data_IF_049628007333
#
_entry.id   IF_049628007333
#
_cell.length_a   1.000
_cell.length_b   1.000
_cell.length_c   1.000
_cell.angle_alpha   90.00
_cell.angle_beta   90.00
_cell.angle_gamma   90.00
#
_symmetry.space_group_name_H-M   'P 1'
#
loop_
_entity.id
_entity.type
_entity.pdbx_description
1 polymer ?
#
# COMPACT_ATOMS: atom_id res chain seq x y z
N UNK A 1 -5.94 68.90 22.33
CA UNK A 1 -6.46 67.56 22.17
C UNK A 1 -5.38 66.51 22.54
N UNK A 2 -5.00 66.43 23.70
CA UNK A 2 -5.41 65.66 24.65
C UNK A 2 -5.34 64.09 24.02
N UNK A 3 -4.83 63.20 24.72
CA UNK A 3 -4.60 61.36 25.26
C UNK A 3 -5.28 60.94 24.92
N UNK A 4 -5.03 59.22 24.28
CA UNK A 4 -4.26 58.53 25.64
C UNK A 4 -4.19 57.12 25.13
N UNK A 5 -2.81 56.84 25.23
CA UNK A 5 -2.20 55.36 25.48
C UNK A 5 -2.94 54.47 26.22
N UNK A 6 -3.52 53.25 25.47
CA UNK A 6 -4.22 51.53 26.31
C UNK A 6 -3.44 50.97 26.23
N UNK A 7 -2.75 50.62 26.37
CA UNK A 7 -1.88 48.88 26.93
C UNK A 7 -2.81 48.00 27.58
N UNK A 8 -2.93 46.95 28.07
CA UNK A 8 -2.58 46.12 28.88
C UNK A 8 -3.72 44.73 28.37
N UNK A 9 -3.00 43.63 29.43
CA UNK A 9 -3.29 42.26 28.68
C UNK A 9 -4.43 41.37 29.60
N UNK A 10 -4.37 40.01 28.65
CA UNK A 10 -4.45 38.76 29.51
C UNK A 10 -4.83 37.44 28.44
N UNK A 11 -3.63 37.05 28.96
CA UNK A 11 -3.29 35.20 28.45
C UNK A 11 -4.90 34.57 28.39
N UNK A 12 -5.23 33.21 27.83
CA UNK A 12 -5.88 31.84 27.53
C UNK A 12 -5.82 31.50 26.48
N UNK A 13 -4.57 30.73 26.18
CA UNK A 13 -4.44 29.42 26.72
C UNK A 13 -6.11 29.01 25.82
N UNK A 14 -6.25 28.22 24.87
CA UNK A 14 -7.23 27.11 24.73
C UNK A 14 -6.33 26.59 23.89
N UNK A 15 -5.60 25.65 24.08
CA UNK A 15 -5.24 24.09 23.19
C UNK A 15 -5.56 23.68 21.93
N UNK A 16 -4.12 23.88 21.36
CA UNK A 16 -4.06 23.06 19.70
C UNK A 16 -4.71 21.92 20.12
N UNK A 17 -5.55 21.41 20.11
CA UNK A 17 -5.92 19.88 19.23
C UNK A 17 -5.26 19.62 18.22
N UNK A 18 -4.10 19.11 17.57
CA UNK A 18 -3.97 18.47 17.18
C UNK A 18 -4.18 16.86 17.40
N UNK A 19 -5.47 16.88 16.81
CA UNK A 19 -5.96 15.68 16.64
C UNK A 19 -4.80 14.57 15.82
N UNK A 20 -4.19 14.00 16.41
CA UNK A 20 -2.92 12.65 15.82
C UNK A 20 -4.16 11.79 15.14
N UNK A 21 -4.67 11.81 13.80
CA UNK A 21 -5.02 11.16 13.27
C UNK A 21 -3.98 9.58 12.91
N UNK A 22 -4.08 8.81 14.29
CA UNK A 22 -3.44 7.74 13.96
C UNK A 22 -3.93 7.23 12.67
N UNK A 23 -4.10 7.20 11.62
CA UNK A 23 -4.38 6.41 10.12
C UNK A 23 -3.67 5.46 10.29
N UNK A 24 -4.55 3.86 11.16
CA UNK A 24 -3.56 3.10 11.90
C UNK A 24 -4.58 2.60 9.83
N UNK A 25 -3.00 1.75 9.15
CA UNK A 25 -3.39 1.43 7.60
C UNK A 25 -4.64 0.30 7.81
N UNK A 26 -5.65 0.35 7.79
CA UNK A 26 -6.81 -0.33 7.65
C UNK A 26 -6.34 -0.82 6.14
N UNK A 27 -6.53 -2.03 5.99
CA UNK A 27 -6.80 -3.22 4.58
C UNK A 27 -7.51 -2.49 4.14
N UNK A 28 -7.42 -1.54 3.01
CA UNK A 28 -8.31 -0.93 2.76
C UNK A 28 -9.51 -2.44 1.77
N UNK A 29 -10.84 -3.21 1.97
CA UNK A 29 -11.24 -3.89 1.45
C UNK A 29 -11.69 -4.04 -0.52
N UNK A 30 -11.54 -2.54 -0.80
CA UNK A 30 -11.53 -2.23 -2.29
C UNK A 30 -10.08 -2.37 -2.42
N UNK A 31 -8.95 -2.73 -2.03
CA UNK A 31 -7.87 -2.41 -2.82
C UNK A 31 -7.57 -3.65 -3.38
N UNK A 32 -7.39 -3.79 -4.68
CA UNK A 32 -6.64 -4.50 -5.76
C UNK A 32 -6.32 -5.28 -5.60
N UNK A 33 -6.21 -6.90 -5.83
CA UNK A 33 -5.51 -7.89 -5.07
C UNK A 33 -4.18 -7.92 -5.59
N UNK A 34 -3.98 -7.00 -6.58
CA UNK A 34 -2.25 -6.80 -7.43
C UNK A 34 -1.51 -5.82 -6.58
N UNK A 35 -2.21 -5.01 -6.11
CA UNK A 35 -1.86 -4.02 -5.39
C UNK A 35 -1.30 -4.25 -4.05
N UNK A 36 -2.39 -5.07 -3.11
CA UNK A 36 -2.11 -5.95 -1.94
C UNK A 36 -0.89 -6.81 -2.18
N UNK A 37 -0.92 -7.90 -3.18
CA UNK A 37 0.25 -8.74 -3.11
C UNK A 37 1.42 -7.90 -3.36
N UNK A 38 1.72 -6.55 -4.29
CA UNK A 38 3.05 -5.92 -4.44
C UNK A 38 3.54 -5.78 -2.77
N UNK A 39 2.75 -4.53 -2.22
CA UNK A 39 2.77 -4.15 -0.73
C UNK A 39 3.08 -5.68 0.49
N UNK A 40 2.48 -6.97 -0.08
CA UNK A 40 3.54 -7.94 0.86
C UNK A 40 4.33 -8.38 0.78
N UNK A 41 4.69 -8.36 -0.66
CA UNK A 41 6.34 -9.16 -1.25
C UNK A 41 7.30 -7.70 -0.76
N UNK A 42 6.97 -6.37 -0.94
CA UNK A 42 7.71 -5.32 -0.34
C UNK A 42 7.66 -5.68 1.36
N UNK A 43 6.91 -6.10 1.96
CA UNK A 43 6.91 -6.25 3.44
C UNK A 43 7.32 -7.30 3.24
N UNK A 44 7.89 -8.31 2.96
CA UNK A 44 8.31 -9.56 3.43
C UNK A 44 9.59 -9.67 3.06
N UNK A 45 10.07 -8.55 1.79
CA UNK A 45 11.16 -8.60 1.56
C UNK A 45 12.47 -7.82 2.69
N UNK A 46 11.88 -6.71 2.73
CA UNK A 46 12.43 -6.13 3.63
C UNK A 46 11.90 -6.49 5.23
N UNK A 47 11.76 -7.26 5.65
CA UNK A 47 11.37 -7.85 6.97
C UNK A 47 10.99 -6.60 7.84
N UNK A 48 9.65 -6.24 7.19
CA UNK A 48 8.79 -4.96 8.30
C UNK A 48 7.85 -4.61 8.06
N UNK A 49 6.49 -4.39 8.75
CA UNK A 49 5.78 -3.98 8.45
C UNK A 49 5.31 -3.09 8.60
N UNK A 50 6.33 -1.86 9.26
CA UNK A 50 6.02 -0.67 9.94
C UNK A 50 6.35 0.55 8.35
N UNK A 51 5.42 0.52 7.35
CA UNK A 51 6.18 0.92 6.11
C UNK A 51 4.62 2.21 6.41
N UNK A 52 5.10 2.94 6.05
CA UNK A 52 4.38 4.30 5.49
C UNK A 52 4.03 4.66 4.19
N UNK A 53 3.15 3.81 3.41
CA UNK A 53 2.41 3.98 1.79
C UNK A 53 2.81 5.45 1.50
N UNK A 54 3.55 5.94 0.63
CA UNK A 54 4.01 7.90 0.45
C UNK A 54 2.82 7.61 -0.91
N UNK A 55 3.02 6.59 -1.59
CA UNK A 55 2.40 6.63 -3.00
C UNK A 55 1.93 5.13 -3.22
N UNK A 56 0.81 5.23 -4.20
CA UNK A 56 0.30 3.72 -4.69
C UNK A 56 -0.22 4.18 -5.87
N UNK A 57 0.17 3.52 -7.15
CA UNK A 57 -0.20 4.25 -8.56
C UNK A 57 0.15 2.91 -9.22
N UNK A 58 -1.08 3.49 -10.04
CA UNK A 58 -0.90 2.00 -11.02
C UNK A 58 -0.91 2.32 -12.85
N UNK A 59 -0.27 1.29 -13.58
CA UNK A 59 -0.04 1.79 -15.29
C UNK A 59 -0.42 0.74 -15.51
N UNK A 60 -1.51 0.98 -17.17
CA UNK A 60 -2.00 -0.20 -17.61
C UNK A 60 -2.37 -0.01 -18.56
N UNK A 61 -0.90 -0.30 -19.65
CA UNK A 61 -0.53 0.26 -21.24
C UNK A 61 -1.56 -0.94 -22.01
N UNK A 62 -2.68 -1.38 -21.98
CA UNK A 62 -3.86 -1.85 -22.84
C UNK A 62 -2.84 -3.28 -22.68
N UNK A 63 -2.16 -3.85 -23.99
CA UNK A 63 -1.62 -5.61 -24.02
C UNK A 63 -0.11 -5.27 -23.53
N UNK A 64 0.74 -4.44 -23.26
CA UNK A 64 1.89 -4.61 -22.34
C UNK A 64 1.67 -4.50 -20.62
N UNK A 65 2.84 -5.14 -20.22
CA UNK A 65 2.80 -5.08 -18.50
C UNK A 65 1.93 -4.45 -18.14
N UNK A 66 0.97 -4.27 -16.84
CA UNK A 66 0.67 -3.90 -15.90
C UNK A 66 1.66 -3.43 -15.07
N UNK A 67 1.87 -2.46 -14.62
CA UNK A 67 3.00 -2.06 -13.13
C UNK A 67 2.31 -1.10 -12.13
N UNK A 68 2.03 -1.84 -10.87
CA UNK A 68 2.19 -0.93 -9.48
C UNK A 68 3.57 -0.78 -9.18
N UNK A 69 3.11 0.82 -9.24
CA UNK A 69 4.66 1.42 -7.99
C UNK A 69 4.13 1.87 -7.30
N UNK A 70 5.18 1.69 -6.00
CA UNK A 70 4.87 1.91 -4.77
C UNK A 70 6.08 3.16 -4.12
N UNK A 71 5.54 3.53 -3.17
CA UNK A 71 6.61 4.45 -2.59
C UNK A 71 6.43 4.76 -1.22
N UNK A 72 7.37 4.61 -0.49
CA UNK A 72 7.40 4.47 1.52
C UNK A 72 8.17 5.40 1.98
N UNK A 73 7.83 5.63 3.58
CA UNK A 73 8.80 5.80 4.67
C UNK A 73 8.69 5.09 5.67
N UNK A 74 9.68 4.91 5.97
CA UNK A 74 10.22 4.35 7.17
C UNK A 74 11.13 4.77 8.29
N UNK A 75 11.20 4.25 9.41
CA UNK A 75 12.32 4.47 10.00
C UNK A 75 13.81 4.56 9.44
N UNK A 76 14.12 3.45 8.79
CA UNK A 76 15.18 3.13 7.80
C UNK A 76 15.52 3.71 7.12
N UNK A 77 14.54 4.73 6.20
CA UNK A 77 14.40 5.56 5.07
C UNK A 77 13.21 5.26 4.17
N UNK A 78 13.44 6.08 3.12
CA UNK A 78 12.46 6.04 2.19
C UNK A 78 12.67 4.72 1.35
N UNK A 79 12.27 4.18 0.56
CA UNK A 79 12.06 3.27 -0.34
C UNK A 79 10.85 3.45 -1.44
N UNK A 80 11.14 2.39 -2.99
CA UNK A 80 10.60 2.14 -3.76
C UNK A 80 10.38 0.79 -4.18
N UNK A 81 8.89 0.95 -5.01
CA UNK A 81 8.83 -0.40 -5.71
C UNK A 81 8.21 -0.26 -6.87
N UNK A 82 8.38 -1.23 -7.82
CA UNK A 82 7.39 -1.40 -8.90
C UNK A 82 7.34 -3.33 -9.15
N UNK A 83 5.88 -3.75 -9.55
CA UNK A 83 5.42 -4.90 -9.77
C UNK A 83 4.79 -4.90 -10.81
N UNK A 84 5.36 -5.85 -12.13
CA UNK A 84 5.26 -5.91 -13.18
C UNK A 84 3.83 -7.01 -13.54
N UNK A 85 2.49 -7.09 -14.04
CA UNK A 85 1.77 -8.15 -13.97
C UNK A 85 1.51 -8.49 -15.76
N UNK A 86 1.50 -9.61 -16.30
CA UNK A 86 1.52 -9.91 -17.45
C UNK A 86 -0.18 -9.45 -17.82
N UNK A 87 -0.51 -9.07 -18.59
CA UNK A 87 -1.55 -8.96 -19.70
C UNK A 87 -2.32 -10.63 -19.85
N UNK A 88 -3.07 -10.75 -19.22
CA UNK A 88 -3.70 -12.16 -19.06
C UNK A 88 -5.30 -12.31 -19.80
N UNK A 89 -6.13 -11.45 -20.02
CA UNK A 89 -7.25 -11.11 -20.30
C UNK A 89 -7.27 -12.18 -21.32
N UNK A 90 -8.59 -13.42 -21.13
CA UNK A 90 -9.03 -14.24 -22.59
C UNK A 90 -10.13 -12.98 -23.09
N UNK A 91 -10.98 -12.51 -22.69
CA UNK A 91 -12.04 -11.69 -23.22
C UNK A 91 -11.77 -10.48 -22.76
N UNK A 92 -12.81 -9.50 -23.88
CA UNK A 92 -12.74 -7.83 -23.53
C UNK A 92 -14.40 -7.99 -22.85
N UNK A 93 -14.44 -7.82 -21.16
CA UNK A 93 -15.34 -7.63 -20.49
C UNK A 93 -15.51 -6.83 -19.77
N UNK A 94 -16.83 -5.92 -19.73
CA UNK A 94 -17.62 -5.16 -18.82
C UNK A 94 -16.41 -4.63 -17.54
N UNK A 95 -16.24 -6.00 -16.98
CA UNK A 95 -15.50 -5.90 -15.67
C UNK A 95 -14.31 -4.97 -16.00
N UNK A 96 -13.89 -5.03 -17.17
CA UNK A 96 -12.31 -4.02 -17.53
C UNK A 96 -12.29 -2.68 -17.80
N UNK A 97 -13.63 -1.85 -18.51
CA UNK A 97 -14.04 -0.52 -18.28
C UNK A 97 -13.99 -0.01 -16.53
N UNK A 98 -14.54 -0.88 -15.42
CA UNK A 98 -14.65 -0.62 -14.31
C UNK A 98 -12.99 -0.82 -13.23
N UNK A 99 -12.68 -1.75 -13.55
CA UNK A 99 -11.49 -1.99 -13.14
C UNK A 99 -10.39 -2.57 -14.36
N UNK A 100 -9.33 -1.85 -14.81
CA UNK A 100 -8.38 -1.90 -15.81
C UNK A 100 -7.17 -2.95 -15.51
N UNK A 101 -7.17 -3.02 -14.01
CA UNK A 101 -6.46 -3.81 -13.09
C UNK A 101 -6.91 -5.41 -13.80
N UNK A 102 -8.11 -5.41 -14.07
CA UNK A 102 -8.52 -7.15 -14.10
C UNK A 102 -7.96 -8.34 -15.23
N UNK A 103 -7.92 -6.97 -15.97
CA UNK A 103 -6.96 -7.81 -17.16
C UNK A 103 -5.51 -8.49 -17.49
N UNK A 104 -4.99 -7.93 -16.31
CA UNK A 104 -4.16 -8.55 -15.82
C UNK A 104 -3.22 -9.92 -14.86
N UNK A 105 -2.29 -10.55 -15.05
CA UNK A 105 -2.31 -11.77 -14.25
C UNK A 105 -1.91 -11.30 -12.54
N UNK A 106 -2.77 -12.18 -11.29
CA UNK A 106 -3.06 -11.74 -10.23
C UNK A 106 -1.40 -11.98 -9.57
N UNK A 107 -0.30 -12.49 -10.26
CA UNK A 107 0.92 -12.85 -9.61
C UNK A 107 2.13 -12.23 -10.62
N UNK A 108 2.77 -11.17 -10.00
CA UNK A 108 3.67 -10.59 -10.88
C UNK A 108 4.46 -11.18 -11.82
N UNK A 109 5.17 -10.89 -13.06
CA UNK A 109 6.39 -11.73 -13.75
C UNK A 109 7.40 -11.06 -12.50
N UNK A 110 8.14 -9.88 -12.31
CA UNK A 110 8.70 -9.66 -11.74
C UNK A 110 8.36 -7.97 -10.55
N UNK A 111 9.27 -8.07 -10.14
CA UNK A 111 9.37 -7.45 -8.91
C UNK A 111 11.09 -6.66 -8.45
N UNK A 112 11.08 -5.24 -8.58
CA UNK A 112 12.12 -4.22 -8.62
C UNK A 112 11.90 -3.92 -7.15
N UNK A 113 12.70 -3.66 -6.33
CA UNK A 113 12.57 -2.77 -4.92
C UNK A 113 13.57 -2.08 -4.48
N UNK A 114 13.94 -1.24 -4.48
CA UNK A 114 15.33 0.08 -4.40
C UNK A 114 16.23 -0.28 -5.35
N UNK A 115 15.47 -0.62 -6.79
CA UNK A 115 16.37 -1.22 -8.13
C UNK A 115 17.13 -2.69 -7.72
N UNK A 116 16.45 -3.15 -6.77
CA UNK A 116 16.56 -4.73 -6.97
C UNK A 116 16.30 -5.71 -7.18
N UNK A 117 16.05 -6.46 -8.76
CA UNK A 117 15.20 -7.23 -9.28
C UNK A 117 15.10 -8.21 -8.81
N UNK A 118 13.57 -8.84 -8.47
CA UNK A 118 13.28 -10.22 -8.17
C UNK A 118 12.39 -10.72 -9.78
N UNK A 119 13.13 -12.08 -9.80
CA UNK A 119 12.34 -12.94 -10.75
C UNK A 119 12.37 -14.36 -10.88
N UNK A 120 11.70 -15.03 -11.75
CA UNK A 120 12.08 -16.52 -11.66
C UNK A 120 11.80 -17.32 -10.48
N UNK A 121 12.53 -17.79 -10.20
CA UNK A 121 12.39 -18.62 -8.95
C UNK A 121 12.53 -18.00 -7.49
N UNK A 122 13.58 -17.11 -7.76
CA UNK A 122 13.32 -16.11 -6.17
C UNK A 122 12.04 -15.50 -6.37
N UNK A 123 11.37 -15.03 -7.58
CA UNK A 123 10.28 -14.36 -7.09
C UNK A 123 9.29 -15.56 -6.80
N UNK A 124 9.16 -16.56 -7.25
CA UNK A 124 8.00 -17.48 -7.03
C UNK A 124 7.84 -18.03 -5.25
N UNK A 125 9.27 -17.69 -4.86
CA UNK A 125 9.34 -18.43 -3.26
C UNK A 125 9.09 -17.05 -2.48
N UNK A 126 9.38 -15.54 -3.29
CA UNK A 126 8.72 -14.48 -2.69
C UNK A 126 7.39 -14.46 -2.25
N UNK A 127 6.65 -14.60 -3.62
CA UNK A 127 5.13 -15.15 -3.96
C UNK A 127 4.18 -16.31 -2.67
N UNK A 128 5.08 -17.51 -2.71
CA UNK A 128 4.22 -18.34 -1.98
C UNK A 128 4.51 -18.12 -0.41
N UNK A 129 5.79 -17.42 0.10
CA UNK A 129 5.97 -17.06 1.40
C UNK A 129 4.80 -15.71 1.53
N UNK A 130 4.08 -14.63 0.97
CA UNK A 130 3.68 -13.91 0.66
C UNK A 130 2.26 -14.66 0.92
N UNK A 131 1.52 -15.45 0.31
CA UNK A 131 0.34 -16.48 0.34
C UNK A 131 0.04 -16.53 1.78
N UNK A 132 1.52 -17.41 1.95
CA UNK A 132 1.09 -18.13 3.20
C UNK A 132 0.90 -16.67 4.62
N UNK A 133 1.47 -15.92 4.14
CA UNK A 133 1.12 -14.64 5.94
C UNK A 133 -0.34 -14.82 5.37
N UNK A 134 -0.70 -13.80 4.05
CA UNK A 134 -2.34 -13.92 3.77
C UNK A 134 -3.10 -14.98 4.25
N UNK A 135 -2.64 -16.23 4.34
CA UNK A 135 -4.03 -17.46 4.70
C UNK A 135 -3.76 -17.33 5.97
N UNK A 136 -2.33 -16.87 7.33
CA UNK A 136 -2.49 -17.21 8.15
C UNK A 136 -3.08 -16.20 9.51
N UNK A 137 -2.93 -14.73 8.46
CA UNK A 137 -4.05 -13.42 9.33
C UNK A 137 -5.39 -13.71 8.71
N UNK A 138 -5.67 -14.86 7.45
CA UNK A 138 -7.20 -14.94 7.65
C UNK A 138 -7.78 -15.77 8.51
N UNK A 139 -6.81 -16.71 9.24
CA UNK A 139 -6.86 -17.75 10.44
C UNK A 139 -7.49 -17.34 11.42
N UNK A 140 -6.02 -16.39 11.29
CA UNK A 140 -5.99 -15.40 13.01
C UNK A 140 -7.49 -14.87 13.45
N UNK A 141 -7.60 -13.72 12.23
CA UNK A 141 -9.14 -13.15 12.56
C UNK A 141 -9.89 -13.96 12.77
N UNK A 142 -10.51 -15.26 11.75
CA UNK A 142 -11.29 -15.70 11.95
C UNK A 142 -11.27 -16.48 13.44
N UNK A 143 -11.04 -16.91 13.81
CA UNK A 143 -10.28 -17.17 15.00
C UNK A 143 -10.81 -15.86 16.07
N UNK A 144 -10.39 -14.79 16.00
CA UNK A 144 -10.52 -13.77 16.85
C UNK A 144 -12.27 -13.37 16.90
N UNK A 145 -13.09 -13.53 15.27
CA UNK A 145 -14.21 -13.41 15.54
C UNK A 145 -15.58 -14.55 16.23
N UNK A 146 -14.34 -15.44 16.06
CA UNK A 146 -15.62 -16.79 17.19
C UNK A 146 -15.26 -17.11 18.41
N UNK A 147 -14.49 -16.28 18.62
CA UNK A 147 -13.71 -16.59 20.42
C UNK A 147 -14.56 -15.17 21.03
N UNK A 148 -15.53 -14.48 20.65
CA UNK A 148 -16.26 -13.21 21.39
C UNK A 148 -17.74 -14.35 20.77
#
# INVERSE_FOLDING_TARGET
MQQATIQRPAALLMSMLIGSSILLGCANPGEDVRVRLCKDLVVGQLGTSQLTWTQVSTRTPGYSDATVNLRWSAAAGDGSASCAYRYNAVDDTAQQLADPLSAYATSPSQVVINGNSLSGQALATAIAQAMQRQGRELIDAAGKAIGH
#
